data_IF_146626785638
#
_entry.id   IF_146626785638
#
_cell.length_a   1.000
_cell.length_b   1.000
_cell.length_c   1.000
_cell.angle_alpha   90.00
_cell.angle_beta   90.00
_cell.angle_gamma   90.00
#
_symmetry.space_group_name_H-M   'P 1'
#
loop_
_entity.id
_entity.type
_entity.pdbx_description
1 polymer ?
#
# COMPACT_ATOMS: atom_id res chain seq x y z
N UNK A 1 3.15 19.85 -21.36
CA UNK A 1 2.08 19.44 -21.39
C UNK A 1 2.32 17.90 -21.64
N UNK A 2 3.29 17.51 -22.56
CA UNK A 2 3.62 15.81 -22.39
C UNK A 2 3.90 15.11 -20.95
N UNK A 3 4.55 16.23 -20.38
CA UNK A 3 5.19 15.84 -19.13
C UNK A 3 3.91 15.57 -17.92
N UNK A 4 2.71 15.89 -18.42
CA UNK A 4 1.22 15.89 -17.03
C UNK A 4 0.60 14.78 -17.60
N UNK A 5 0.17 14.23 -18.93
CA UNK A 5 -0.23 13.23 -19.37
C UNK A 5 0.48 11.84 -19.19
N UNK A 6 1.86 11.84 -19.21
CA UNK A 6 2.80 10.82 -18.72
C UNK A 6 2.84 10.40 -17.43
N UNK A 7 3.00 11.68 -16.54
CA UNK A 7 2.89 11.49 -14.77
C UNK A 7 1.72 10.71 -14.56
N UNK A 8 0.07 11.65 -15.26
CA UNK A 8 -1.22 10.80 -14.92
C UNK A 8 -1.27 9.66 -14.98
N UNK A 9 -0.14 9.13 -16.26
CA UNK A 9 -0.36 7.43 -16.76
C UNK A 9 0.10 6.86 -15.68
N UNK A 10 1.43 7.33 -15.11
CA UNK A 10 2.24 6.38 -14.05
C UNK A 10 1.50 6.34 -12.89
N UNK A 11 0.96 7.38 -12.09
CA UNK A 11 0.11 7.17 -11.03
C UNK A 11 -0.62 6.33 -11.43
N UNK A 12 -1.54 6.09 -12.67
CA UNK A 12 -2.29 5.00 -12.67
C UNK A 12 -2.18 3.81 -12.74
N UNK A 13 -0.58 3.52 -12.57
CA UNK A 13 -0.04 2.30 -12.48
C UNK A 13 -0.55 1.59 -11.43
N UNK A 14 -0.20 2.79 -10.23
CA UNK A 14 -0.13 2.05 -8.59
C UNK A 14 -1.37 2.03 -8.07
N UNK A 15 -2.63 2.57 -8.56
CA UNK A 15 -3.97 2.99 -8.21
C UNK A 15 -4.60 2.32 -8.11
N UNK A 16 -5.52 2.14 -6.13
CA UNK A 16 -6.47 1.11 -5.69
C UNK A 16 -7.57 1.95 -5.98
N UNK A 17 -8.49 1.80 -6.39
CA UNK A 17 -9.73 2.24 -5.86
C UNK A 17 -10.25 1.98 -4.75
N UNK A 18 -11.58 2.57 -3.84
CA UNK A 18 -11.31 2.85 -2.96
C UNK A 18 -12.04 1.85 -1.93
N UNK A 19 -13.16 1.38 -2.99
CA UNK A 19 -13.93 -0.30 -2.67
C UNK A 19 -12.86 -1.43 -2.31
N UNK A 20 -12.01 -1.35 -2.91
CA UNK A 20 -11.29 -2.63 -2.05
C UNK A 20 -10.67 -2.54 -0.84
N UNK A 21 -10.74 -0.99 -0.62
CA UNK A 21 -9.92 -1.26 1.23
C UNK A 21 -11.47 -1.29 2.08
N UNK A 22 -12.37 -0.20 1.56
CA UNK A 22 -13.68 -0.09 2.47
C UNK A 22 -14.67 -0.88 1.90
N UNK A 23 -15.47 -1.71 2.19
CA UNK A 23 -16.22 -2.95 1.82
C UNK A 23 -17.61 -1.55 2.02
N UNK A 24 -18.41 -2.41 0.98
CA UNK A 24 -19.61 -1.30 0.66
C UNK A 24 -19.73 0.35 0.39
N UNK A 25 -18.28 0.69 0.07
CA UNK A 25 -18.35 1.63 -0.83
C UNK A 25 -18.65 1.82 -1.83
N UNK A 26 -19.01 2.81 -2.82
CA UNK A 26 -19.90 2.66 -4.56
C UNK A 26 -18.43 1.97 -4.82
N UNK A 27 -18.99 1.12 -6.19
CA UNK A 27 -17.77 0.72 -6.94
C UNK A 27 -17.58 1.81 -7.87
N UNK A 28 -16.39 1.95 -7.58
CA UNK A 28 -15.63 2.81 -8.98
C UNK A 28 -15.38 1.85 -10.33
N UNK A 29 -15.94 2.53 -11.56
CA UNK A 29 -15.55 1.84 -12.42
C UNK A 29 -13.50 2.23 -13.27
N UNK A 30 -12.89 1.39 -12.46
CA UNK A 30 -11.22 1.66 -12.68
C UNK A 30 -11.27 1.81 -15.03
N UNK A 31 -10.50 3.01 -15.05
CA UNK A 31 -10.64 2.52 -16.84
C UNK A 31 -9.84 1.78 -16.91
N UNK A 32 -8.51 1.77 -16.30
CA UNK A 32 -7.34 0.64 -16.83
C UNK A 32 -7.58 -0.26 -15.51
N UNK A 33 -6.68 -1.26 -15.56
CA UNK A 33 -5.85 -2.39 -14.27
C UNK A 33 -4.58 -1.76 -14.03
N UNK A 34 -4.09 -1.88 -13.10
CA UNK A 34 -2.82 -1.19 -12.53
C UNK A 34 -2.16 -2.32 -12.90
N UNK A 35 -0.64 -1.52 -13.50
CA UNK A 35 0.57 -3.52 -13.46
C UNK A 35 0.59 -3.52 -12.21
N UNK A 36 1.18 -2.25 -11.26
CA UNK A 36 1.89 -2.71 -9.93
C UNK A 36 0.73 -1.77 -8.78
N UNK A 37 0.08 -2.21 -8.75
CA UNK A 37 -1.20 -1.45 -7.43
C UNK A 37 -0.65 -1.29 -5.92
N UNK A 38 -0.27 -0.55 -5.63
CA UNK A 38 0.65 -0.17 -4.36
C UNK A 38 0.40 0.10 -3.04
N UNK A 39 0.25 -0.67 -2.15
CA UNK A 39 -0.01 -0.04 -0.64
C UNK A 39 1.44 0.91 0.40
N UNK A 40 1.04 2.28 0.99
CA UNK A 40 2.45 2.53 1.23
C UNK A 40 2.03 2.89 2.95
N UNK A 41 3.13 2.17 3.53
CA UNK A 41 2.78 2.19 5.58
C UNK A 41 4.11 2.84 5.70
N UNK A 42 3.31 4.37 5.82
CA UNK A 42 4.65 5.45 6.44
C UNK A 42 4.64 5.53 8.19
N UNK A 43 5.53 5.42 8.74
CA UNK A 43 6.00 5.52 10.27
C UNK A 43 6.34 7.33 9.94
N UNK A 44 5.38 8.17 10.09
CA UNK A 44 5.01 9.63 10.56
C UNK A 44 6.28 10.56 11.50
N UNK A 45 6.72 9.47 12.30
CA UNK A 45 7.77 10.24 13.47
C UNK A 45 9.20 9.77 13.00
N UNK A 46 8.91 8.71 11.73
CA UNK A 46 10.76 8.77 10.85
C UNK A 46 11.50 9.88 10.45
N UNK A 47 12.52 10.23 10.92
CA UNK A 47 13.47 10.74 10.01
C UNK A 47 13.43 12.57 10.36
N UNK A 48 12.97 12.92 11.56
CA UNK A 48 12.91 14.39 11.84
C UNK A 48 11.55 14.58 11.52
N UNK A 49 10.39 14.71 11.39
CA UNK A 49 9.42 14.95 10.32
C UNK A 49 9.10 14.77 8.82
N UNK A 50 10.41 13.92 8.34
CA UNK A 50 10.18 13.76 6.67
C UNK A 50 9.28 12.17 6.99
N UNK A 51 9.11 11.36 7.59
CA UNK A 51 7.76 10.72 7.43
C UNK A 51 6.38 11.35 7.40
N UNK A 52 5.92 12.55 7.93
CA UNK A 52 4.60 13.74 7.55
C UNK A 52 4.81 14.31 6.39
N UNK A 53 5.85 14.65 6.12
CA UNK A 53 5.79 15.15 4.81
C UNK A 53 5.62 14.07 3.66
N UNK A 54 6.54 13.36 3.83
CA UNK A 54 6.26 11.65 2.92
C UNK A 54 4.47 11.30 2.85
N UNK A 55 3.91 10.93 4.01
CA UNK A 55 2.77 10.60 4.35
C UNK A 55 1.53 11.23 3.00
N UNK A 56 1.72 12.78 3.50
CA UNK A 56 1.20 14.01 2.77
C UNK A 56 1.14 14.07 1.04
N UNK A 57 2.76 13.52 0.95
CA UNK A 57 2.85 13.76 -0.46
C UNK A 57 2.11 12.51 -1.71
N UNK A 58 2.48 11.29 -0.40
CA UNK A 58 2.10 9.61 -1.00
C UNK A 58 0.28 10.00 -1.21
N UNK A 59 -0.29 10.58 -0.24
CA UNK A 59 -1.89 10.89 -0.05
C UNK A 59 -2.03 11.77 -1.39
N UNK A 60 -1.11 12.54 -1.70
CA UNK A 60 -1.59 13.58 -2.71
C UNK A 60 -1.37 12.89 -4.36
N UNK A 61 -0.51 11.93 -4.34
CA UNK A 61 -0.26 11.14 -5.37
C UNK A 61 -1.12 9.81 -5.82
N UNK A 62 -1.17 9.53 -4.40
CA UNK A 62 -2.34 7.92 -4.11
C UNK A 62 -3.65 8.44 -3.82
N UNK A 63 -4.57 7.45 -3.94
CA UNK A 63 -5.63 7.24 -3.16
C UNK A 63 -5.32 7.39 -1.89
N UNK A 64 -6.04 8.52 -1.09
CA UNK A 64 -5.84 8.62 0.37
C UNK A 64 -5.97 6.89 1.45
N UNK A 65 -7.12 6.11 0.78
CA UNK A 65 -7.28 4.85 0.98
C UNK A 65 -6.28 3.68 0.91
N UNK A 66 -5.06 4.02 0.33
CA UNK A 66 -3.62 2.98 -0.25
C UNK A 66 -2.99 4.00 1.00
N UNK A 67 -2.61 4.54 1.50
CA UNK A 67 -1.79 4.93 2.26
C UNK A 67 -2.07 5.14 3.73
N UNK A 68 -1.33 4.53 4.56
CA UNK A 68 -1.56 3.86 6.02
C UNK A 68 -0.37 5.15 6.86
N UNK A 69 -0.72 5.28 7.88
CA UNK A 69 0.32 5.55 9.15
C UNK A 69 0.46 4.58 10.07
N UNK A 70 1.82 4.20 10.13
CA UNK A 70 2.19 2.45 11.08
C UNK A 70 1.66 3.12 12.77
N UNK A 71 1.92 4.06 12.70
CA UNK A 71 1.18 4.69 14.29
C UNK A 71 -0.34 4.89 14.42
N UNK A 72 -0.53 4.43 13.33
CA UNK A 72 -2.51 4.89 13.58
C UNK A 72 -3.06 3.59 13.33
N UNK A 73 -2.23 2.61 12.48
CA UNK A 73 -2.67 1.08 12.12
C UNK A 73 -1.64 0.18 12.26
N UNK A 74 -1.48 -0.83 12.45
CA UNK A 74 -0.65 -1.70 11.89
C UNK A 74 -0.46 -2.49 10.87
N UNK A 75 -0.02 -2.90 10.51
CA UNK A 75 0.17 -3.50 9.08
C UNK A 75 -0.79 -4.76 8.81
N UNK A 76 -0.96 -5.60 10.03
CA UNK A 76 -1.58 -6.89 9.83
C UNK A 76 -2.89 -6.62 10.04
N UNK A 77 -3.85 -5.65 10.51
CA UNK A 77 -4.59 -5.47 10.67
C UNK A 77 -5.47 -5.13 9.04
N UNK A 78 -4.57 -4.03 8.36
CA UNK A 78 -5.15 -3.53 7.46
C UNK A 78 -4.68 -4.71 6.12
N UNK A 79 -3.77 -5.15 6.27
CA UNK A 79 -3.90 -6.25 5.14
C UNK A 79 -4.45 -7.24 5.57
N UNK A 80 -5.14 -8.35 6.67
CA UNK A 80 -6.07 -8.85 6.72
C UNK A 80 -7.50 -8.77 6.75
N UNK A 81 -7.70 -7.19 6.53
CA UNK A 81 -8.80 -6.76 6.20
C UNK A 81 -8.85 -6.61 4.67
N UNK A 82 -8.27 -6.38 3.84
CA UNK A 82 -7.77 -5.99 2.51
C UNK A 82 -7.92 -7.46 1.83
N UNK A 83 -6.91 -8.40 2.51
CA UNK A 83 -7.11 -9.69 1.44
C UNK A 83 -8.82 -10.32 2.26
N UNK A 84 -9.05 -10.30 3.18
CA UNK A 84 -10.10 -10.38 2.95
C UNK A 84 -11.50 -9.98 2.42
N UNK A 85 -11.33 -8.96 2.18
CA UNK A 85 -12.32 -7.88 1.06
C UNK A 85 -12.08 -8.32 -0.45
N UNK A 86 -10.67 -8.75 -0.60
CA UNK A 86 -9.84 -8.79 -1.76
C UNK A 86 -10.61 -10.44 -2.34
N UNK A 87 -10.72 -11.12 -1.59
CA UNK A 87 -11.23 -12.68 -1.79
C UNK A 87 -12.75 -12.78 -1.90
N UNK A 88 -13.73 -11.76 -0.97
CA UNK A 88 -14.77 -11.50 -1.21
C UNK A 88 -15.16 -11.27 -2.76
N UNK A 89 -14.63 -10.06 -2.87
CA UNK A 89 -14.88 -9.29 -4.56
C UNK A 89 -14.39 -10.38 -5.59
N UNK A 90 -13.17 -11.07 -5.59
CA UNK A 90 -12.72 -12.20 -6.13
C UNK A 90 -14.13 -12.94 -6.46
N UNK A 91 -14.49 -13.91 -5.43
CA UNK A 91 -15.86 -14.72 -5.71
C UNK A 91 -16.93 -13.81 -6.30
N UNK A 92 -16.99 -12.75 -6.06
CA UNK A 92 -18.29 -11.79 -6.60
C UNK A 92 -18.00 -11.74 -7.98
N UNK A 93 -17.00 -12.38 -9.10
CA UNK A 93 -16.29 -12.12 -9.85
C UNK A 93 -15.82 -10.88 -10.59
N UNK A 94 -15.06 -9.99 -9.57
CA UNK A 94 -14.38 -9.09 -9.71
C UNK A 94 -13.14 -9.09 -10.26
N UNK A 95 -12.76 -8.89 -11.45
CA UNK A 95 -11.39 -9.29 -12.22
C UNK A 95 -10.98 -8.08 -11.71
N UNK A 96 -10.70 -7.00 -11.16
CA UNK A 96 -10.37 -5.94 -10.77
C UNK A 96 -9.39 -6.43 -9.45
N UNK A 97 -10.01 -6.80 -8.23
CA UNK A 97 -9.54 -7.35 -7.23
C UNK A 97 -8.81 -8.55 -7.49
N UNK A 98 -9.17 -9.19 -8.68
CA UNK A 98 -8.44 -10.36 -8.96
C UNK A 98 -7.04 -10.32 -9.16
N UNK A 99 -7.22 -9.22 -9.97
CA UNK A 99 -5.63 -8.30 -10.60
C UNK A 99 -5.10 -7.91 -9.40
N UNK A 100 -5.81 -6.78 -8.59
CA UNK A 100 -4.80 -6.30 -7.53
C UNK A 100 -4.24 -7.33 -6.48
N UNK A 101 -5.68 -8.40 -5.85
CA UNK A 101 -4.39 -9.59 -5.29
C UNK A 101 -3.25 -9.91 -6.08
N UNK A 102 -3.01 -10.56 -7.01
CA UNK A 102 -2.13 -10.74 -7.53
C UNK A 102 -0.93 -10.17 -8.10
N UNK A 103 -0.69 -8.81 -8.09
CA UNK A 103 0.18 -7.97 -8.39
C UNK A 103 0.27 -7.12 -7.15
N UNK A 104 -0.24 -6.92 -6.05
CA UNK A 104 -0.09 -6.27 -5.26
C UNK A 104 1.30 -6.35 -4.39
N UNK A 105 1.87 -4.68 -4.32
CA UNK A 105 3.13 -4.43 -3.97
C UNK A 105 3.10 -3.55 -2.47
N UNK A 106 3.80 -3.43 -1.18
CA UNK A 106 3.72 -2.47 0.03
C UNK A 106 4.67 -2.13 -0.76
N UNK A 107 4.96 -0.90 0.04
CA UNK A 107 6.29 0.12 -0.25
C UNK A 107 6.19 0.06 1.88
N UNK A 108 6.94 0.61 2.20
CA UNK A 108 7.18 0.56 3.95
C UNK A 108 8.20 1.11 3.72
N UNK A 109 7.60 2.84 4.70
CA UNK A 109 9.39 3.73 5.03
C UNK A 109 8.73 4.04 6.43
N UNK A 110 10.12 3.73 7.01
CA UNK A 110 9.86 3.42 8.40
C UNK A 110 11.63 3.56 8.54
N UNK A 111 12.31 5.40 9.04
CA UNK A 111 13.94 5.17 9.38
C UNK A 111 13.94 4.69 10.70
N UNK A 112 14.55 3.66 10.86
CA UNK A 112 14.87 3.40 12.22
C UNK A 112 16.32 4.33 12.64
N UNK A 113 15.90 5.37 13.73
CA UNK A 113 17.31 5.86 14.39
C UNK A 113 16.93 5.00 15.26
N UNK A 114 18.50 4.38 15.31
CA UNK A 114 18.46 3.47 16.75
C UNK A 114 18.44 2.04 16.99
N UNK A 115 19.78 1.06 16.31
CA UNK A 115 19.99 0.09 16.53
C UNK A 115 19.30 -1.59 16.64
N UNK A 116 18.86 -1.78 15.75
CA UNK A 116 18.11 -3.05 15.68
C UNK A 116 19.12 -4.37 16.28
N UNK A 117 18.97 -4.84 17.04
CA UNK A 117 20.13 -5.85 17.92
C UNK A 117 19.04 -7.03 16.54
N UNK A 118 19.91 -8.31 15.87
CA UNK A 118 19.63 -9.44 14.94
C UNK A 118 18.73 -10.28 15.90
N UNK A 119 17.85 -11.18 15.58
CA UNK A 119 16.80 -11.70 15.38
C UNK A 119 17.31 -13.13 15.96
N UNK A 120 17.16 -13.92 16.94
CA UNK A 120 17.32 -15.41 17.04
C UNK A 120 16.83 -15.95 15.68
N UNK A 121 17.74 -17.20 15.52
CA UNK A 121 17.14 -18.06 14.56
C UNK A 121 16.08 -18.88 13.90
N UNK A 122 14.99 -18.68 14.66
CA UNK A 122 13.45 -19.55 14.66
C UNK A 122 12.31 -18.73 14.89
N UNK A 123 12.80 -17.40 14.26
CA UNK A 123 10.95 -16.61 14.05
C UNK A 123 10.68 -16.48 12.31
N UNK A 124 9.79 -17.33 12.04
CA UNK A 124 9.52 -16.82 10.66
C UNK A 124 9.52 -16.19 9.81
N UNK A 125 10.19 -16.32 8.91
CA UNK A 125 11.69 -16.11 7.65
C UNK A 125 10.73 -14.56 6.59
N UNK A 126 9.36 -14.84 6.88
CA UNK A 126 8.24 -13.63 6.00
C UNK A 126 8.57 -12.51 6.71
N UNK A 127 8.32 -12.15 7.83
CA UNK A 127 8.79 -10.72 8.61
C UNK A 127 10.40 -9.85 8.63
N UNK A 128 10.95 -10.72 8.09
CA UNK A 128 12.03 -10.29 7.94
C UNK A 128 12.93 -9.21 6.73
N UNK A 129 11.79 -9.76 5.75
CA UNK A 129 12.75 -9.57 4.10
C UNK A 129 11.52 -8.08 3.89
N UNK A 130 10.61 -7.52 4.82
CA UNK A 130 10.00 -5.97 4.06
C UNK A 130 10.88 -5.01 4.93
N UNK A 131 12.02 -5.49 5.98
CA UNK A 131 13.25 -4.83 6.67
C UNK A 131 14.39 -4.93 5.49
N UNK A 132 14.43 -5.05 4.63
CA UNK A 132 15.44 -5.30 4.03
C UNK A 132 15.49 -4.92 2.36
N UNK A 133 15.62 -3.41 2.20
CA UNK A 133 16.23 -3.28 0.82
C UNK A 133 16.05 -3.62 -0.19
N UNK A 134 15.44 -3.10 -1.23
CA UNK A 134 15.90 -2.47 -2.43
C UNK A 134 16.59 -0.74 -1.80
#
# INVERSE_FOLDING_TARGET
MENDVEKNNMVKEFYIPTYIFVPESPVEHASQIPTCPVIVFVNTKSGGQLGRELIVTYRKLLNHAQVFDLLDEAPDNVLHRLYSNLERLKHGGDTLASEVYRRLRLIVSAIWQFHIPRPPANVSTINLYVCLFE
#
